data_IF_689109814002
#
_entry.id   IF_689109814002
#
_cell.length_a   1.000
_cell.length_b   1.000
_cell.length_c   1.000
_cell.angle_alpha   90.00
_cell.angle_beta   90.00
_cell.angle_gamma   90.00
#
_symmetry.space_group_name_H-M   'P 1'
#
loop_
_entity.id
_entity.type
_entity.pdbx_description
1 polymer ?
#
# COMPACT_ATOMS: atom_id res chain seq x y z
N UNK A 1 11.60 22.45 -5.79
CA UNK A 1 10.41 23.45 -5.69
C UNK A 1 9.97 22.87 -3.78
N UNK A 2 10.50 24.66 -3.25
CA UNK A 2 9.82 23.66 -1.71
C UNK A 2 8.01 24.14 -1.48
N UNK A 3 7.64 22.65 -1.15
CA UNK A 3 6.03 22.98 -1.25
C UNK A 3 5.47 23.83 0.02
N UNK A 4 4.96 25.42 -0.31
CA UNK A 4 4.42 26.00 0.81
C UNK A 4 3.24 25.68 0.94
N UNK A 5 3.06 25.13 2.07
CA UNK A 5 1.44 24.90 3.04
C UNK A 5 1.08 26.09 2.96
N UNK A 6 -0.01 25.92 3.05
CA UNK A 6 -0.56 26.95 2.96
C UNK A 6 -0.89 27.52 4.29
N UNK A 7 -0.06 28.07 5.18
CA UNK A 7 -0.15 28.16 6.75
C UNK A 7 -0.98 30.09 6.92
N UNK A 8 -2.11 29.40 6.83
CA UNK A 8 -3.10 31.06 6.79
C UNK A 8 -4.23 30.06 8.33
N UNK A 9 -3.46 30.02 9.44
CA UNK A 9 -4.42 30.33 10.74
C UNK A 9 -4.40 31.93 11.34
N UNK A 10 -5.23 32.61 11.40
CA UNK A 10 -5.07 33.60 11.87
C UNK A 10 -5.10 33.42 13.72
N UNK A 11 -4.26 34.30 14.36
CA UNK A 11 -4.16 34.14 15.78
C UNK A 11 -5.51 34.91 16.29
N UNK A 12 -6.13 33.81 16.97
CA UNK A 12 -7.23 34.17 18.16
C UNK A 12 -7.09 33.17 19.66
N UNK A 13 -7.02 34.13 20.81
CA UNK A 13 -7.51 33.64 21.70
C UNK A 13 -6.84 32.55 22.77
N UNK A 14 -6.13 33.05 23.66
CA UNK A 14 -5.73 31.82 24.22
C UNK A 14 -6.79 31.21 25.43
N UNK A 15 -7.66 30.58 24.45
CA UNK A 15 -8.00 29.66 25.23
C UNK A 15 -7.45 28.65 25.43
N UNK A 16 -7.41 27.67 26.92
CA UNK A 16 -6.85 26.50 27.15
C UNK A 16 -7.03 25.28 26.08
N UNK A 17 -6.12 25.27 25.07
CA UNK A 17 -6.44 24.29 23.96
C UNK A 17 -5.56 22.88 24.36
N UNK A 18 -6.86 22.39 24.81
CA UNK A 18 -6.34 20.83 24.99
C UNK A 18 -6.12 20.12 23.67
N UNK A 19 -4.88 19.82 23.78
CA UNK A 19 -3.70 18.94 23.24
C UNK A 19 -4.59 17.89 22.74
N UNK A 20 -5.09 17.70 21.36
CA UNK A 20 -5.29 16.24 20.90
C UNK A 20 -3.95 15.35 20.89
N UNK A 21 -4.81 14.44 21.20
CA UNK A 21 -3.85 12.59 21.21
C UNK A 21 -4.20 12.28 20.52
N UNK A 22 -3.07 12.39 19.65
CA UNK A 22 -3.20 11.25 18.17
C UNK A 22 -2.09 9.91 18.72
N UNK A 23 -2.80 8.83 18.61
CA UNK A 23 -2.56 7.11 18.40
C UNK A 23 -2.45 7.12 16.79
N UNK A 24 -0.58 6.88 16.45
CA UNK A 24 -0.44 6.61 15.08
C UNK A 24 0.13 5.03 15.28
N UNK A 25 -0.16 4.12 14.42
CA UNK A 25 -0.23 2.44 14.40
C UNK A 25 0.76 2.39 13.26
N UNK A 26 1.58 1.61 13.51
CA UNK A 26 3.23 1.46 12.70
C UNK A 26 3.97 2.26 12.38
N UNK A 27 5.22 2.94 12.56
CA UNK A 27 6.44 3.88 12.10
C UNK A 27 7.44 3.80 11.51
N UNK A 28 7.31 2.81 10.61
CA UNK A 28 7.76 2.50 9.94
C UNK A 28 8.51 3.50 8.99
N UNK A 29 9.48 3.34 8.02
CA UNK A 29 9.98 4.63 7.42
C UNK A 29 8.70 4.88 5.71
N UNK A 30 7.87 3.82 5.59
CA UNK A 30 6.70 4.05 4.91
C UNK A 30 6.17 5.25 5.51
N UNK A 31 5.62 5.28 6.93
CA UNK A 31 4.54 6.37 7.84
C UNK A 31 5.16 7.81 7.50
N UNK A 32 6.53 8.26 6.83
CA UNK A 32 7.60 9.22 7.07
C UNK A 32 6.48 10.44 6.90
N UNK A 33 6.20 10.32 5.27
CA UNK A 33 5.01 11.55 4.98
C UNK A 33 4.09 11.71 6.02
N UNK A 34 3.12 10.78 6.60
CA UNK A 34 2.22 10.75 7.55
C UNK A 34 2.54 11.49 8.61
N UNK A 35 3.97 10.72 9.19
CA UNK A 35 4.45 11.35 10.43
C UNK A 35 4.78 13.15 10.61
N UNK A 36 5.55 12.91 9.40
CA UNK A 36 6.02 14.24 9.40
C UNK A 36 4.88 15.55 9.10
N UNK A 37 3.77 15.19 8.67
CA UNK A 37 2.67 16.01 8.29
C UNK A 37 2.40 16.37 9.87
N UNK A 38 1.91 15.01 10.44
CA UNK A 38 1.52 14.92 11.84
C UNK A 38 2.51 15.88 12.79
N UNK A 39 3.71 15.99 12.52
CA UNK A 39 4.38 16.89 13.62
C UNK A 39 4.80 18.47 13.12
N UNK A 40 3.97 18.78 11.99
CA UNK A 40 3.51 20.15 11.51
C UNK A 40 2.05 20.60 12.49
N UNK A 41 1.56 19.88 12.69
CA UNK A 41 0.40 20.34 13.69
C UNK A 41 0.70 20.41 15.09
N UNK A 42 0.26 22.08 15.77
CA UNK A 42 0.46 22.49 16.41
C UNK A 42 -0.68 22.08 17.88
N UNK A 43 -1.28 21.59 17.70
CA UNK A 43 -2.79 21.00 18.46
C UNK A 43 -2.10 19.95 19.37
N UNK A 44 -1.39 18.73 18.47
CA UNK A 44 -1.49 17.83 18.92
C UNK A 44 -0.48 17.51 19.36
N UNK A 45 -0.57 16.22 20.17
CA UNK A 45 0.89 15.26 20.89
C UNK A 45 0.50 14.21 20.63
N UNK A 46 2.08 13.54 19.71
CA UNK A 46 1.35 12.11 19.29
C UNK A 46 1.95 10.88 20.20
N UNK A 47 1.38 9.73 20.18
CA UNK A 47 1.75 8.62 20.75
C UNK A 47 1.63 7.23 19.67
N UNK A 48 2.45 6.35 19.80
CA UNK A 48 3.30 5.70 18.66
C UNK A 48 2.66 3.97 19.36
N UNK A 49 2.82 3.09 18.71
CA UNK A 49 2.75 1.71 18.53
C UNK A 49 3.45 1.20 17.02
N UNK A 50 4.39 0.71 17.57
CA UNK A 50 5.47 -0.40 16.66
C UNK A 50 5.83 -1.39 16.78
N UNK A 51 6.25 -2.15 16.35
CA UNK A 51 6.70 -3.60 16.28
C UNK A 51 8.07 -3.45 15.87
N UNK A 52 8.82 -2.80 16.06
CA UNK A 52 10.55 -2.74 16.25
C UNK A 52 10.89 -1.72 17.15
N UNK A 53 11.55 -2.10 17.87
CA UNK A 53 12.74 -0.76 18.44
C UNK A 53 13.24 0.27 18.28
N UNK A 54 12.95 0.22 16.20
CA UNK A 54 13.40 1.32 15.58
C UNK A 54 12.63 1.99 14.75
N UNK A 55 11.68 3.02 15.33
CA UNK A 55 10.76 3.42 14.75
C UNK A 55 11.41 4.85 13.92
N UNK A 56 10.84 5.17 13.04
CA UNK A 56 10.83 6.62 12.36
C UNK A 56 10.54 7.87 13.23
N UNK A 57 11.81 8.73 13.57
CA UNK A 57 11.54 9.53 14.54
C UNK A 57 11.04 9.43 15.63
N UNK A 58 11.44 8.27 16.64
CA UNK A 58 10.93 7.96 17.64
C UNK A 58 11.06 9.31 18.45
N UNK A 59 11.68 10.77 18.61
CA UNK A 59 11.75 11.79 19.36
C UNK A 59 10.39 12.40 19.27
N UNK A 60 9.40 12.44 18.40
CA UNK A 60 8.24 13.08 18.67
C UNK A 60 7.17 12.51 19.03
N UNK A 61 7.47 11.45 19.20
CA UNK A 61 6.23 10.84 20.24
C UNK A 61 6.24 10.68 21.76
N UNK A 62 5.45 11.33 22.43
CA UNK A 62 5.51 11.21 23.86
C UNK A 62 5.76 9.85 24.69
N UNK A 63 5.66 8.80 23.78
CA UNK A 63 5.55 7.56 24.42
C UNK A 63 5.30 6.63 22.92
N UNK A 64 5.74 5.30 23.13
CA UNK A 64 5.63 4.72 21.59
C UNK A 64 5.79 3.08 22.88
N UNK A 65 4.48 2.26 22.40
CA UNK A 65 4.18 0.92 22.58
C UNK A 65 4.86 -0.01 21.85
N UNK A 66 5.83 -0.73 22.06
CA UNK A 66 6.43 -1.83 21.10
C UNK A 66 5.65 -3.10 21.55
N UNK A 67 5.05 -3.38 20.66
CA UNK A 67 4.50 -4.89 20.25
C UNK A 67 4.31 -5.73 18.71
N UNK A 68 3.87 -6.83 18.52
CA UNK A 68 3.20 -7.40 17.45
C UNK A 68 2.15 -6.51 16.89
N UNK A 69 1.88 -6.32 15.42
CA UNK A 69 0.78 -4.80 15.42
C UNK A 69 -0.56 -6.10 15.14
N UNK A 70 -0.47 -7.49 15.16
CA UNK A 70 -1.69 -8.43 15.58
C UNK A 70 -2.01 -8.43 16.70
N UNK A 71 -1.29 -7.98 17.85
CA UNK A 71 -1.75 -7.83 19.08
C UNK A 71 -2.30 -7.72 19.54
N UNK A 72 -3.75 -7.20 19.68
CA UNK A 72 -4.92 -6.80 19.78
C UNK A 72 -5.05 -6.40 21.22
N UNK A 73 -5.22 -7.48 22.16
CA UNK A 73 -4.67 -7.04 23.71
C UNK A 73 -3.78 -6.12 24.33
N UNK A 74 -2.21 -6.24 23.67
CA UNK A 74 -1.65 -5.15 24.13
C UNK A 74 -1.60 -3.98 23.21
N UNK A 75 -2.31 -3.71 22.14
CA UNK A 75 -2.49 -2.74 21.58
C UNK A 75 -3.51 -1.89 22.11
N UNK A 76 -4.74 -2.21 22.75
CA UNK A 76 -6.23 -2.51 23.14
C UNK A 76 -5.46 -1.54 24.58
N UNK A 77 -4.42 -2.39 25.79
CA UNK A 77 -4.20 -2.11 27.03
C UNK A 77 -3.58 -0.47 26.40
N UNK A 78 -2.49 -0.53 25.40
CA UNK A 78 -1.90 0.96 25.75
C UNK A 78 -2.85 1.84 25.19
N UNK A 79 -4.01 1.85 24.03
CA UNK A 79 -4.88 2.77 23.66
C UNK A 79 -5.70 3.27 25.17
N UNK A 80 -5.93 1.88 26.33
CA UNK A 80 -6.77 2.35 27.18
C UNK A 80 -5.82 3.67 27.94
N UNK A 81 -4.82 3.29 28.18
CA UNK A 81 -3.84 4.58 28.78
C UNK A 81 -3.62 5.66 28.50
N UNK A 82 -3.67 5.90 27.01
CA UNK A 82 -3.62 6.96 26.23
C UNK A 82 -4.85 7.44 26.07
N UNK A 83 -6.40 7.34 25.89
CA UNK A 83 -7.52 7.65 25.55
C UNK A 83 -7.34 8.81 24.67
N UNK A 84 -7.07 7.90 23.20
CA UNK A 84 -6.82 9.12 21.83
C UNK A 84 -8.08 9.91 21.44
N UNK A 85 -7.68 10.97 20.79
CA UNK A 85 -9.07 11.64 20.36
C UNK A 85 -8.60 11.47 18.71
N UNK A 86 -7.95 10.59 18.09
CA UNK A 86 -8.19 9.88 16.44
C UNK A 86 -6.71 8.99 16.69
N UNK A 87 -7.40 8.06 15.97
CA UNK A 87 -6.21 7.10 15.60
C UNK A 87 -6.03 6.97 13.80
N UNK A 88 -4.78 6.89 13.48
CA UNK A 88 -3.85 6.80 12.24
C UNK A 88 -3.18 5.84 12.08
N UNK A 89 -3.11 5.43 10.61
CA UNK A 89 -2.61 4.32 10.30
C UNK A 89 -2.57 4.46 8.50
N UNK A 90 -1.73 4.54 8.04
CA UNK A 90 -1.36 3.88 6.69
C UNK A 90 -0.32 3.07 5.87
N UNK A 91 -0.94 2.38 4.92
CA UNK A 91 0.15 1.36 4.38
C UNK A 91 0.56 -0.27 4.42
N UNK A 92 -0.07 -0.43 5.83
CA UNK A 92 -0.07 -1.78 6.26
C UNK A 92 -1.13 -1.82 6.51
N UNK A 93 -1.99 -3.67 6.03
CA UNK A 93 -2.78 -4.17 6.27
C UNK A 93 -3.23 -4.44 7.99
N UNK A 94 -2.19 -4.95 8.85
CA UNK A 94 -2.76 -5.01 10.30
C UNK A 94 -2.26 -3.62 11.06
N UNK A 95 -1.94 -2.93 10.84
CA UNK A 95 -2.21 -1.83 11.67
C UNK A 95 -3.20 -0.97 11.04
N UNK A 96 -3.80 -1.04 9.65
CA UNK A 96 -5.35 -0.84 9.47
C UNK A 96 -6.27 -1.67 10.18
N UNK A 97 -6.04 -2.94 10.78
CA UNK A 97 -7.63 -3.65 11.06
C UNK A 97 -7.20 -2.90 12.61
N UNK A 98 -6.05 -2.70 13.78
CA UNK A 98 -5.61 -1.90 14.69
C UNK A 98 -6.78 -0.90 14.87
N UNK A 99 -6.37 -0.34 14.08
CA UNK A 99 -7.15 1.50 13.44
C UNK A 99 -8.78 0.85 13.95
N UNK A 100 -8.77 0.05 13.10
CA UNK A 100 -10.68 0.08 12.75
C UNK A 100 -11.07 0.12 14.31
N UNK A 101 -10.08 -1.79 15.09
CA UNK A 101 -10.77 -1.87 16.54
C UNK A 101 -10.82 -0.32 17.61
N UNK A 102 -9.79 0.13 17.39
CA UNK A 102 -9.59 1.24 18.65
C UNK A 102 -10.79 2.16 18.08
N UNK A 103 -10.88 2.60 16.51
CA UNK A 103 -11.87 3.48 16.26
C UNK A 103 -13.02 3.02 16.86
N UNK A 104 -13.76 1.87 16.60
CA UNK A 104 -15.34 1.40 16.93
C UNK A 104 -14.92 1.68 18.22
N UNK A 105 -13.92 1.31 19.78
CA UNK A 105 -14.02 1.00 20.81
C UNK A 105 -14.21 2.21 21.68
N UNK A 106 -13.32 3.15 20.71
CA UNK A 106 -13.40 4.85 21.44
C UNK A 106 -14.41 5.74 20.76
N UNK A 107 -15.24 4.96 19.94
CA UNK A 107 -16.49 6.21 18.73
C UNK A 107 -15.43 6.85 18.14
N UNK A 108 -14.44 6.66 17.60
CA UNK A 108 -13.32 7.54 16.60
C UNK A 108 -13.84 7.30 14.98
N UNK A 109 -13.47 8.80 14.19
CA UNK A 109 -13.68 8.28 12.91
C UNK A 109 -12.56 7.20 12.42
N UNK A 110 -12.63 6.88 11.50
CA UNK A 110 -11.89 5.32 11.09
C UNK A 110 -12.64 4.69 10.16
N UNK A 111 -12.05 3.37 9.95
CA UNK A 111 -12.36 2.12 8.81
C UNK A 111 -13.39 1.22 9.80
N UNK A 112 -14.19 0.54 9.11
CA UNK A 112 -15.08 -0.23 9.35
C UNK A 112 -14.25 -1.48 9.94
N UNK A 113 -14.66 -2.12 11.17
CA UNK A 113 -14.24 -3.38 11.14
C UNK A 113 -14.58 -3.89 9.93
N UNK A 114 -15.59 -4.09 9.32
CA UNK A 114 -15.77 -5.30 7.93
C UNK A 114 -14.86 -4.92 7.23
N UNK A 115 -14.74 -3.56 6.73
CA UNK A 115 -13.84 -3.08 5.74
C UNK A 115 -11.89 -3.56 5.54
N UNK A 116 -12.25 -3.38 6.80
CA UNK A 116 -10.47 -4.15 7.20
C UNK A 116 -10.26 -5.49 7.39
N UNK A 117 -11.30 -6.18 8.25
CA UNK A 117 -11.63 -7.31 7.29
C UNK A 117 -11.87 -8.13 6.59
N UNK A 118 -12.13 -7.08 5.65
CA UNK A 118 -12.06 -7.46 4.01
C UNK A 118 -11.22 -7.32 3.55
N UNK A 119 -10.26 -6.53 3.93
CA UNK A 119 -8.56 -6.24 3.57
C UNK A 119 -7.67 -7.15 4.06
N UNK A 120 -7.72 -7.75 4.90
CA UNK A 120 -7.25 -8.32 5.39
C UNK A 120 -7.27 -10.18 4.88
N UNK A 121 -8.22 -10.34 4.59
CA UNK A 121 -8.86 -11.95 4.34
C UNK A 121 -9.25 -12.00 2.53
N UNK A 122 -8.05 -12.36 1.86
CA UNK A 122 -8.45 -12.48 0.55
C UNK A 122 -9.35 -13.50 -0.27
N UNK A 123 -9.62 -14.60 0.83
CA UNK A 123 -11.00 -15.42 0.39
C UNK A 123 -12.41 -14.53 0.67
N UNK A 124 -12.27 -14.27 1.78
CA UNK A 124 -13.69 -13.04 1.92
C UNK A 124 -13.61 -11.86 1.12
N UNK A 125 -12.61 -11.16 0.69
CA UNK A 125 -12.89 -10.30 -0.93
C UNK A 125 -13.69 -11.36 -1.89
N UNK A 126 -12.87 -12.52 -2.40
CA UNK A 126 -13.44 -13.19 -3.44
C UNK A 126 -15.16 -13.69 -3.08
N UNK A 127 -15.73 -14.51 -2.14
CA UNK A 127 -16.93 -14.18 -1.80
C UNK A 127 -17.67 -12.87 -2.04
N UNK A 128 -17.06 -11.82 -1.42
CA UNK A 128 -17.66 -10.61 -1.24
C UNK A 128 -17.61 -10.11 -3.12
N UNK A 129 -16.81 -10.02 -3.71
CA UNK A 129 -16.49 -10.10 -4.66
C UNK A 129 -17.96 -10.56 -5.74
N UNK A 130 -17.84 -12.25 -5.53
CA UNK A 130 -18.38 -13.26 -6.28
C UNK A 130 -19.87 -12.78 -6.23
N UNK A 131 -20.47 -12.59 -4.41
CA UNK A 131 -21.73 -12.21 -4.22
C UNK A 131 -22.42 -11.12 -4.79
N UNK A 132 -21.35 -9.81 -5.28
CA UNK A 132 -21.99 -8.81 -6.19
C UNK A 132 -21.79 -8.72 -7.94
N UNK A 133 -21.38 -9.94 -8.53
CA UNK A 133 -20.82 -10.26 -9.69
C UNK A 133 -19.97 -9.26 -10.25
N UNK A 134 -18.70 -9.31 -9.52
CA UNK A 134 -17.74 -8.88 -9.84
C UNK A 134 -16.53 -9.73 -10.54
N UNK A 135 -15.84 -9.13 -11.73
CA UNK A 135 -14.89 -10.31 -12.35
C UNK A 135 -14.10 -10.79 -11.26
N UNK A 136 -13.77 -11.78 -11.25
CA UNK A 136 -12.64 -12.49 -10.38
C UNK A 136 -12.13 -13.74 -10.85
N UNK A 137 -10.92 -14.01 -10.67
CA UNK A 137 -10.44 -14.52 -11.06
C UNK A 137 -11.31 -16.28 -10.61
N UNK A 138 -11.74 -17.35 -11.07
CA UNK A 138 -11.90 -18.67 -9.83
C UNK A 138 -10.89 -18.74 -9.27
N UNK A 139 -11.30 -19.29 -8.13
CA UNK A 139 -10.68 -19.81 -6.81
C UNK A 139 -11.08 -21.09 -5.98
N UNK A 140 -10.62 -21.08 -4.57
CA UNK A 140 -10.77 -21.89 -3.95
C UNK A 140 -10.09 -21.62 -2.31
N UNK A 141 -10.21 -21.75 -1.21
CA UNK A 141 -9.96 -21.77 -0.42
C UNK A 141 -9.61 -23.08 0.40
N UNK A 142 -7.91 -23.31 0.10
CA UNK A 142 -7.48 -24.47 0.76
C UNK A 142 -6.68 -24.82 1.81
N UNK A 143 -7.01 -26.21 2.31
CA UNK A 143 -7.08 -26.53 3.88
C UNK A 143 -5.45 -27.18 3.89
N UNK A 144 -5.80 -28.28 2.86
CA UNK A 144 -4.91 -29.33 2.58
C UNK A 144 -4.02 -29.53 0.80
N UNK A 145 -3.36 -29.77 0.38
CA UNK A 145 -2.76 -29.70 -0.66
C UNK A 145 -3.50 -30.56 -1.75
N UNK A 146 -4.12 -31.81 -1.34
CA UNK A 146 -5.20 -31.98 -2.23
C UNK A 146 -6.65 -31.14 -2.86
N UNK A 147 -6.28 -29.77 -2.26
CA UNK A 147 -7.34 -29.14 -2.99
C UNK A 147 -7.24 -27.89 -3.78
N UNK A 148 -5.98 -28.18 -3.51
CA UNK A 148 -4.80 -27.15 -4.84
C UNK A 148 -5.07 -28.44 -6.54
N UNK A 149 -4.75 -29.48 -5.95
CA UNK A 149 -4.32 -30.41 -7.10
C UNK A 149 -5.79 -30.38 -8.11
N UNK A 150 -7.01 -31.02 -7.07
CA UNK A 150 -8.33 -30.68 -7.47
C UNK A 150 -8.70 -29.61 -8.32
N UNK A 151 -7.98 -28.69 -8.13
CA UNK A 151 -8.38 -27.19 -8.84
C UNK A 151 -7.96 -26.95 -10.31
N UNK A 152 -6.43 -27.70 -10.00
CA UNK A 152 -5.53 -27.89 -11.05
C UNK A 152 -6.57 -28.33 -12.16
N UNK A 153 -6.81 -29.68 -11.50
CA UNK A 153 -7.34 -30.78 -12.61
C UNK A 153 -8.80 -29.52 -13.15
N UNK A 154 -9.45 -29.03 -12.72
CA UNK A 154 -10.74 -28.37 -13.06
C UNK A 154 -10.52 -27.53 -13.77
N UNK A 155 -9.53 -25.92 -13.35
CA UNK A 155 -9.39 -25.14 -14.02
C UNK A 155 -7.71 -25.15 -14.94
N UNK A 156 -7.12 -26.16 -15.03
CA UNK A 156 -5.67 -26.05 -15.80
C UNK A 156 -4.27 -25.66 -14.59
N UNK A 157 -3.58 -25.30 -15.82
CA UNK A 157 -2.35 -24.50 -15.29
C UNK A 157 -2.09 -23.64 -16.20
N UNK A 158 -1.18 -22.35 -15.74
CA UNK A 158 -0.73 -21.93 -14.38
C UNK A 158 -2.07 -21.65 -13.42
N UNK A 159 -1.25 -21.86 -12.58
CA UNK A 159 -2.57 -21.69 -11.01
C UNK A 159 -1.39 -20.33 -10.57
N UNK A 160 -2.25 -19.58 -9.02
CA UNK A 160 -1.69 -18.53 -7.85
C UNK A 160 -1.99 -19.68 -6.98
N UNK A 161 -1.02 -19.73 -6.26
CA UNK A 161 -1.05 -20.13 -4.85
C UNK A 161 -0.46 -19.14 -3.86
N UNK A 162 -1.48 -18.95 -2.74
CA UNK A 162 -0.64 -17.69 -1.79
C UNK A 162 -1.49 -17.66 -0.42
N UNK A 163 -0.81 -17.29 0.49
CA UNK A 163 -1.45 -16.82 1.51
C UNK A 163 -2.59 -15.97 1.69
N UNK A 164 -3.61 -16.72 2.08
CA UNK A 164 -4.91 -15.75 2.87
C UNK A 164 -5.00 -14.19 3.38
N UNK A 165 -3.96 -14.29 4.36
CA UNK A 165 -3.69 -13.47 4.84
C UNK A 165 -2.15 -12.84 5.62
N UNK A 166 -2.14 -12.44 4.24
CA UNK A 166 -0.32 -11.80 3.85
C UNK A 166 -0.05 -10.98 2.84
N UNK A 167 0.82 -9.80 2.93
CA UNK A 167 1.31 -9.34 2.09
C UNK A 167 2.15 -9.13 1.33
N UNK A 168 2.90 -8.08 0.66
CA UNK A 168 4.16 -7.88 -0.01
C UNK A 168 4.53 -9.16 -0.97
N UNK A 169 3.45 -9.64 -2.02
CA UNK A 169 3.92 -10.82 -2.33
C UNK A 169 4.49 -12.15 -2.11
N UNK A 170 4.51 -12.19 -0.23
CA UNK A 170 4.97 -12.95 0.72
C UNK A 170 4.10 -14.19 0.06
N UNK A 171 4.98 -15.70 0.18
CA UNK A 171 4.41 -16.60 -0.23
C UNK A 171 3.50 -16.97 -1.58
N UNK A 172 3.40 -15.84 -2.54
CA UNK A 172 2.55 -16.18 -3.82
C UNK A 172 3.37 -16.92 -4.83
N UNK A 173 2.87 -17.84 -5.12
CA UNK A 173 3.71 -18.84 -5.87
C UNK A 173 2.79 -19.15 -6.90
N UNK A 174 3.43 -18.32 -8.34
CA UNK A 174 2.62 -19.06 -9.55
C UNK A 174 3.27 -20.79 -10.05
N UNK A 175 2.63 -21.80 -9.65
CA UNK A 175 2.28 -23.38 -10.03
C UNK A 175 2.16 -23.87 -11.56
N UNK A 176 3.04 -24.27 -12.26
CA UNK A 176 3.58 -23.59 -13.48
C UNK A 176 2.63 -25.37 -13.99
N UNK A 177 2.90 -26.58 -12.98
CA UNK A 177 2.04 -27.88 -13.78
C UNK A 177 1.88 -29.04 -11.87
N UNK A 178 1.35 -29.59 -12.15
CA UNK A 178 0.85 -30.79 -11.13
C UNK A 178 2.01 -31.15 -9.83
N UNK A 179 3.07 -31.07 -10.48
CA UNK A 179 4.85 -31.57 -9.83
C UNK A 179 4.76 -30.35 -8.88
N UNK A 180 4.69 -29.13 -9.22
CA UNK A 180 5.05 -28.35 -8.53
C UNK A 180 4.57 -28.11 -7.40
N UNK A 181 2.67 -28.45 -7.55
CA UNK A 181 2.01 -27.98 -6.95
C UNK A 181 2.31 -28.77 -5.16
N UNK A 182 2.77 -28.91 -4.79
CA UNK A 182 3.28 -29.95 -3.31
C UNK A 182 4.03 -28.52 -2.80
N UNK A 183 5.27 -28.17 -3.49
CA UNK A 183 5.79 -26.97 -2.95
C UNK A 183 5.54 -25.75 -2.91
N UNK A 184 4.70 -25.25 -3.99
CA UNK A 184 4.09 -24.19 -4.11
C UNK A 184 2.82 -24.09 -2.96
N UNK A 185 2.14 -25.05 -2.29
CA UNK A 185 1.37 -25.22 -1.33
C UNK A 185 1.94 -24.83 -0.06
N UNK A 186 3.14 -25.67 0.05
CA UNK A 186 4.10 -25.75 1.14
C UNK A 186 4.64 -24.09 1.55
N UNK A 187 5.01 -23.53 0.40
CA UNK A 187 5.40 -22.06 0.52
C UNK A 187 4.37 -20.70 0.83
N UNK A 188 3.46 -21.10 0.41
CA UNK A 188 2.13 -20.34 0.26
C UNK A 188 1.35 -20.65 2.05
N UNK A 189 1.99 -21.76 2.13
CA UNK A 189 1.27 -22.27 3.57
C UNK A 189 1.77 -21.55 4.73
N UNK A 190 3.38 -22.07 4.82
CA UNK A 190 4.62 -21.81 5.92
C UNK A 190 4.80 -19.86 5.85
N UNK A 191 3.75 -19.15 5.21
CA UNK A 191 3.47 -17.41 4.92
C UNK A 191 2.41 -16.99 5.23
N UNK A 192 1.57 -18.53 5.41
CA UNK A 192 0.19 -17.57 5.91
C UNK A 192 0.29 -18.18 7.64
N UNK A 193 -0.76 -16.98 8.05
CA UNK A 193 -0.62 -16.47 9.59
C UNK A 193 -2.00 -17.60 10.45
N UNK A 194 -3.14 -17.64 9.03
CA UNK A 194 -4.12 -18.74 9.84
C UNK A 194 -3.83 -20.26 9.35
N UNK A 195 -2.83 -20.23 8.57
CA UNK A 195 -2.44 -21.53 7.93
C UNK A 195 -3.33 -21.88 6.96
N UNK A 196 -4.16 -21.46 6.50
CA UNK A 196 -4.39 -21.27 5.12
C UNK A 196 -4.44 -21.02 3.99
N UNK A 197 -4.52 -21.54 2.95
CA UNK A 197 -3.93 -20.91 1.62
C UNK A 197 -5.28 -20.62 0.41
N UNK A 198 -5.15 -19.95 -0.09
CA UNK A 198 -5.97 -19.56 -1.81
C UNK A 198 -5.23 -19.75 -2.83
N UNK A 199 -6.02 -20.80 -3.66
CA UNK A 199 -5.79 -21.54 -5.20
C UNK A 199 -6.56 -20.72 -5.52
N UNK A 200 -5.99 -20.02 -6.76
CA UNK A 200 -6.53 -18.79 -8.47
C UNK A 200 -6.12 -19.35 -9.42
N UNK A 201 -7.23 -19.19 -10.52
CA UNK A 201 -6.78 -19.20 -11.57
C UNK A 201 -5.61 -17.82 -11.71
N UNK A 202 -4.30 -18.64 -12.50
CA UNK A 202 -3.81 -17.39 -13.50
C UNK A 202 -4.09 -16.26 -14.40
N UNK A 203 -4.56 -14.92 -14.06
CA UNK A 203 -4.86 -14.13 -15.32
C UNK A 203 -3.80 -14.03 -15.88
N UNK A 204 -3.20 -14.39 -16.95
CA UNK A 204 -2.43 -13.37 -17.92
C UNK A 204 -2.82 -12.10 -18.72
N UNK A 205 -2.51 -10.99 -18.53
CA UNK A 205 -2.78 -9.59 -19.11
C UNK A 205 -1.85 -8.55 -18.04
N UNK A 206 -2.46 -7.40 -18.49
CA UNK A 206 -1.83 -6.18 -18.19
C UNK A 206 -2.23 -6.13 -16.44
N UNK A 207 -1.15 -5.69 -15.80
CA UNK A 207 -1.38 -5.45 -14.53
C UNK A 207 -1.73 -3.70 -14.15
N UNK A 208 -2.23 -3.59 -13.41
CA UNK A 208 -3.00 -2.38 -13.18
C UNK A 208 -3.04 -1.99 -11.61
N UNK A 209 -2.97 -1.06 -11.04
CA UNK A 209 -3.64 -0.54 -9.75
C UNK A 209 -4.15 0.82 -10.22
N UNK A 210 -5.48 1.02 -9.10
CA UNK A 210 -6.18 1.92 -8.68
C UNK A 210 -6.23 2.47 -7.53
N UNK A 211 -5.76 3.73 -7.36
CA UNK A 211 -6.18 4.34 -6.36
C UNK A 211 -6.86 5.65 -6.11
N UNK A 212 -7.41 5.49 -4.90
CA UNK A 212 -8.58 6.90 -4.85
C UNK A 212 -8.66 6.51 -2.93
N UNK A 213 -9.54 7.33 -2.70
CA UNK A 213 -10.58 8.06 -1.48
C UNK A 213 -11.64 7.20 -0.99
N UNK A 214 -12.26 6.86 -0.59
CA UNK A 214 -13.49 6.97 0.28
C UNK A 214 -13.94 7.75 0.91
N UNK A 215 -14.34 9.35 0.40
CA UNK A 215 -14.95 10.23 0.92
C UNK A 215 -16.10 10.19 1.78
N UNK A 216 -16.27 10.40 2.72
CA UNK A 216 -17.89 10.15 3.55
C UNK A 216 -18.91 10.64 2.91
N UNK A 217 -18.93 11.85 2.24
CA UNK A 217 -19.87 12.26 1.84
C UNK A 217 -19.99 11.78 0.29
N UNK A 218 -18.82 11.50 -0.56
CA UNK A 218 -19.08 11.22 -1.80
C UNK A 218 -18.95 9.89 -2.53
N UNK A 219 -18.75 9.05 -1.63
CA UNK A 219 -18.49 7.31 -1.29
C UNK A 219 -17.08 7.44 -2.36
N UNK A 220 -16.68 6.31 -2.53
CA UNK A 220 -15.30 6.01 -3.13
C UNK A 220 -15.46 6.24 -4.07
N UNK A 221 -14.40 7.10 -4.54
CA UNK A 221 -13.43 7.76 -5.61
C UNK A 221 -12.31 7.25 -5.95
N UNK A 222 -12.24 6.69 -7.47
CA UNK A 222 -10.60 6.53 -7.97
C UNK A 222 -10.00 7.89 -8.64
N UNK A 223 -8.51 8.07 -8.16
CA UNK A 223 -7.95 9.33 -8.25
C UNK A 223 -7.03 8.84 -9.14
N UNK A 224 -6.04 7.88 -9.28
CA UNK A 224 -4.99 7.54 -10.45
C UNK A 224 -4.79 5.80 -10.34
N UNK A 225 -4.76 5.65 -11.42
CA UNK A 225 -4.25 4.43 -12.00
C UNK A 225 -3.11 4.11 -12.79
N UNK A 226 -2.46 3.05 -12.65
CA UNK A 226 -1.40 3.01 -13.13
C UNK A 226 -1.36 1.24 -13.84
N UNK A 227 -0.37 1.30 -14.29
CA UNK A 227 0.73 0.34 -14.95
C UNK A 227 1.47 -0.27 -14.18
N UNK A 228 1.60 -1.35 -13.86
CA UNK A 228 2.75 -2.09 -13.32
C UNK A 228 3.95 -2.73 -14.30
N UNK A 229 5.44 -2.23 -14.40
CA UNK A 229 6.45 -3.13 -14.75
C UNK A 229 6.77 -4.11 -13.90
N UNK A 230 7.07 -5.30 -14.44
CA UNK A 230 7.63 -6.62 -13.69
C UNK A 230 9.09 -6.62 -13.55
N UNK A 231 9.95 -7.53 -12.98
CA UNK A 231 11.53 -7.74 -13.21
C UNK A 231 11.36 -9.24 -13.83
N UNK A 232 10.54 -10.02 -14.16
CA UNK A 232 10.60 -10.96 -15.21
C UNK A 232 9.18 -11.71 -15.16
N UNK A 233 8.26 -12.35 -16.22
CA UNK A 233 7.40 -12.55 -16.39
C UNK A 233 7.37 -13.71 -15.23
N UNK A 234 7.68 -14.28 -14.37
CA UNK A 234 7.49 -15.08 -13.04
C UNK A 234 7.24 -14.71 -12.08
N UNK A 235 7.88 -13.23 -11.58
CA UNK A 235 8.61 -12.67 -10.93
C UNK A 235 6.95 -11.84 -10.46
N UNK A 236 6.49 -11.94 -9.30
CA UNK A 236 4.93 -10.72 -9.05
C UNK A 236 5.98 -9.52 -8.41
N UNK A 237 7.18 -9.13 -8.67
CA UNK A 237 7.80 -7.73 -7.81
C UNK A 237 7.78 -6.78 -9.16
N UNK A 238 7.02 -5.64 -8.88
CA UNK A 238 7.05 -4.54 -9.74
C UNK A 238 8.68 -3.42 -9.65
N UNK A 239 9.11 -3.37 -10.58
CA UNK A 239 10.66 -2.86 -10.79
C UNK A 239 10.08 -1.30 -11.50
N UNK A 240 8.63 -1.04 -11.70
CA UNK A 240 8.36 0.55 -12.03
C UNK A 240 6.73 0.45 -12.00
N UNK A 241 6.66 1.62 -11.62
CA UNK A 241 4.93 1.48 -11.43
C UNK A 241 4.79 3.33 -11.99
N UNK A 242 3.68 3.34 -13.74
CA UNK A 242 3.94 4.35 -13.85
C UNK A 242 2.16 4.93 -14.48
N UNK A 243 2.59 6.26 -13.95
CA UNK A 243 1.13 6.94 -13.79
C UNK A 243 0.98 8.09 -14.78
N UNK A 244 0.05 8.15 -15.33
CA UNK A 244 -1.23 7.69 -15.72
C UNK A 244 -1.07 6.30 -16.39
N UNK A 245 -1.44 5.06 -16.07
CA UNK A 245 -1.37 3.67 -17.00
C UNK A 245 -1.42 4.21 -18.54
N UNK A 246 -0.81 3.65 -18.98
CA UNK A 246 -0.71 3.11 -20.72
C UNK A 246 -1.98 2.46 -20.48
N UNK A 247 -2.88 2.55 -21.02
CA UNK A 247 -4.04 2.01 -21.13
C UNK A 247 -4.90 2.96 -22.41
N UNK A 248 -5.73 2.56 -23.44
CA UNK A 248 -6.72 3.15 -24.28
C UNK A 248 -7.56 3.59 -23.39
N UNK A 249 -8.01 4.92 -23.95
CA UNK A 249 -9.09 5.50 -22.59
C UNK A 249 -10.37 5.30 -22.58
N UNK A 250 -10.96 4.37 -23.25
CA UNK A 250 -11.97 3.97 -23.10
C UNK A 250 -11.87 2.60 -21.90
N UNK A 251 -11.18 1.65 -21.87
CA UNK A 251 -10.36 0.65 -20.71
C UNK A 251 -10.04 1.94 -19.33
N UNK A 252 -9.22 2.78 -19.49
CA UNK A 252 -8.72 3.48 -18.35
C UNK A 252 -9.84 3.99 -17.79
N UNK A 253 -11.38 4.37 -18.33
CA UNK A 253 -11.89 5.06 -17.42
C UNK A 253 -13.08 4.09 -16.80
N UNK A 254 -13.11 2.63 -17.85
CA UNK A 254 -13.89 1.59 -17.58
C UNK A 254 -13.03 0.99 -16.10
N UNK A 255 -11.95 1.10 -15.96
CA UNK A 255 -11.21 0.55 -14.96
C UNK A 255 -11.30 1.43 -13.82
N UNK A 256 -11.30 2.98 -14.07
CA UNK A 256 -11.37 3.33 -12.82
C UNK A 256 -13.10 3.81 -12.21
N UNK A 257 -14.23 3.54 -13.04
CA UNK A 257 -15.27 3.20 -12.87
C UNK A 257 -15.75 2.06 -12.11
N UNK A 258 -15.05 0.71 -12.66
CA UNK A 258 -15.19 -0.50 -11.86
C UNK A 258 -14.21 -0.63 -10.61
N UNK A 259 -13.46 -0.02 -10.43
CA UNK A 259 -12.95 0.19 -8.94
C UNK A 259 -14.01 0.84 -8.31
N UNK A 260 -14.44 1.91 -8.49
CA UNK A 260 -15.57 2.84 -7.69
C UNK A 260 -16.54 1.82 -7.17
N UNK A 261 -17.19 0.72 -7.84
CA UNK A 261 -17.55 -0.50 -7.84
C UNK A 261 -17.44 -1.49 -6.74
N UNK A 262 -16.27 -2.14 -7.35
CA UNK A 262 -15.60 -3.15 -5.87
C UNK A 262 -14.90 -2.02 -4.88
N UNK A 263 -15.13 -1.10 -4.71
CA UNK A 263 -14.92 -0.32 -3.08
C UNK A 263 -16.03 -0.17 -2.84
N UNK A 264 -17.28 0.29 -3.36
CA UNK A 264 -18.63 0.13 -2.61
C UNK A 264 -19.32 -1.10 -2.17
N UNK A 265 -18.73 -2.06 -2.94
CA UNK A 265 -18.98 -3.94 -2.89
C UNK A 265 -18.81 -4.29 -1.65
N UNK A 266 -17.02 -3.57 -1.32
CA UNK A 266 -16.00 -3.99 -0.22
C UNK A 266 -16.73 -3.22 0.97
N UNK A 267 -17.59 -2.63 0.98
CA UNK A 267 -17.79 -1.57 1.97
C UNK A 267 -16.98 -0.35 2.93
N UNK A 268 -15.86 -0.04 1.88
CA UNK A 268 -14.69 0.99 1.82
C UNK A 268 -15.77 2.37 1.50
N UNK A 269 -15.96 2.51 3.15
CA UNK A 269 -16.19 4.09 3.11
C UNK A 269 -15.67 5.05 4.21
N UNK A 270 -14.42 4.69 4.28
CA UNK A 270 -13.28 5.56 5.08
C UNK A 270 -11.83 5.66 4.49
N UNK A 271 -11.23 6.49 4.59
CA UNK A 271 -9.81 6.93 4.01
C UNK A 271 -9.64 6.40 2.56
N UNK A 272 -8.07 6.27 2.74
CA UNK A 272 -7.58 5.98 1.04
C UNK A 272 -7.76 3.87 0.77
N UNK A 273 -7.83 3.92 -0.34
CA UNK A 273 -8.29 2.99 -1.13
C UNK A 273 -7.10 2.56 -2.27
N UNK A 274 -6.59 1.16 -2.60
CA UNK A 274 -5.53 0.51 -3.01
C UNK A 274 -5.99 -0.56 -3.87
N UNK A 275 -6.36 -1.00 -4.86
CA UNK A 275 -6.78 -2.09 -5.54
C UNK A 275 -5.81 -2.64 -7.08
N UNK A 276 -5.74 -3.84 -6.92
CA UNK A 276 -5.12 -4.35 -7.49
C UNK A 276 -5.42 -4.98 -8.85
N UNK A 277 -5.52 -4.98 -10.18
CA UNK A 277 -6.16 -5.47 -11.18
C UNK A 277 -5.57 -6.23 -12.38
N UNK A 278 -5.99 -7.36 -12.84
CA UNK A 278 -5.71 -7.99 -14.74
C UNK A 278 -6.56 -7.63 -15.14
N UNK A 279 -6.08 -6.96 -16.32
CA UNK A 279 -6.96 -6.48 -17.44
C UNK A 279 -6.41 -8.12 -18.85
N UNK A 280 -7.60 -8.94 -18.85
CA UNK A 280 -7.23 -9.76 -19.88
C UNK A 280 -8.16 -9.14 -21.34
N UNK A 281 -8.04 -8.80 -22.39
CA UNK A 281 -8.79 -8.30 -23.19
C UNK A 281 -9.49 -7.31 -22.64
N UNK A 282 -10.96 -7.50 -22.85
CA UNK A 282 -11.84 -5.84 -22.22
C UNK A 282 -12.09 -6.47 -20.77
N UNK A 283 -12.06 -7.55 -20.13
CA UNK A 283 -12.13 -8.02 -18.64
C UNK A 283 -11.34 -7.84 -17.49
N UNK A 284 -11.78 -6.79 -16.72
CA UNK A 284 -11.05 -6.14 -15.46
C UNK A 284 -11.45 -7.38 -14.17
N UNK A 285 -9.95 -8.18 -13.83
CA UNK A 285 -9.71 -9.05 -12.73
C UNK A 285 -9.59 -8.61 -11.71
N UNK A 286 -10.52 -8.42 -10.63
CA UNK A 286 -10.14 -8.27 -9.43
C UNK A 286 -9.24 -8.70 -8.31
N UNK A 287 -7.99 -8.27 -8.24
CA UNK A 287 -6.64 -9.10 -7.87
C UNK A 287 -6.50 -9.44 -6.51
N UNK A 288 -6.87 -8.12 -5.78
CA UNK A 288 -6.50 -7.64 -4.81
C UNK A 288 -7.51 -6.15 -4.50
N UNK A 289 -7.78 -5.76 -3.09
CA UNK A 289 -7.75 -4.02 -2.55
C UNK A 289 -7.86 -4.04 -1.30
N UNK A 290 -7.32 -2.88 -0.75
CA UNK A 290 -7.34 -2.54 0.46
C UNK A 290 -7.64 -1.12 0.73
N UNK A 291 -8.26 -1.20 1.96
CA UNK A 291 -9.02 0.30 2.35
C UNK A 291 -7.36 0.63 2.82
N UNK A 292 -6.48 1.57 2.39
CA UNK A 292 -5.56 1.71 2.72
C UNK A 292 -4.70 2.35 1.59
N UNK A 293 -3.68 3.23 2.11
CA UNK A 293 -2.79 3.12 0.95
C UNK A 293 -2.05 2.31 0.17
N UNK A 294 -1.79 2.75 -0.96
CA UNK A 294 -0.19 1.90 -1.58
C UNK A 294 0.87 2.18 -0.87
N UNK A 295 1.84 1.11 -0.95
CA UNK A 295 2.80 1.14 -0.75
C UNK A 295 4.00 2.14 -1.23
N UNK A 296 5.35 2.51 -0.50
CA UNK A 296 6.29 3.34 -0.99
C UNK A 296 5.66 4.87 -1.78
N UNK A 297 4.65 5.33 -0.79
CA UNK A 297 4.27 7.08 -0.38
C UNK A 297 2.91 7.19 -1.63
N UNK A 298 2.46 5.90 -2.49
CA UNK A 298 1.41 5.69 -3.18
C UNK A 298 0.83 6.91 -2.89
N UNK A 299 -0.14 6.70 -1.54
CA UNK A 299 -0.87 7.52 -1.61
C UNK A 299 -0.81 9.19 -0.82
N UNK A 300 0.66 9.52 -0.47
CA UNK A 300 1.01 10.48 0.24
C UNK A 300 1.47 11.39 -0.87
N UNK A 301 2.21 11.09 -1.73
CA UNK A 301 3.29 11.62 -2.76
C UNK A 301 2.53 11.48 -4.43
N UNK A 302 2.43 10.07 -4.27
CA UNK A 302 2.14 9.54 -5.70
C UNK A 302 0.92 10.08 -6.51
N UNK A 303 -0.16 9.64 -5.67
CA UNK A 303 -1.72 10.10 -6.45
C UNK A 303 -1.78 11.16 -6.17
N UNK A 304 -1.26 12.28 -4.88
CA UNK A 304 -1.54 14.09 -4.79
C UNK A 304 -0.53 14.32 -6.14
N UNK A 305 0.51 13.73 -6.53
CA UNK A 305 1.10 14.57 -7.86
C UNK A 305 0.31 14.09 -9.32
N UNK A 306 0.16 12.92 -9.13
CA UNK A 306 -0.87 12.83 -10.54
C UNK A 306 -2.17 12.86 -10.39
N UNK A 307 -2.91 13.14 -9.21
CA UNK A 307 -4.17 13.39 -9.40
C UNK A 307 -4.63 15.16 -9.11
N UNK A 308 -3.62 15.57 -8.71
CA UNK A 308 -3.32 16.80 -7.40
C UNK A 308 -4.56 16.97 -6.25
N UNK A 309 -4.91 15.77 -5.86
CA UNK A 309 -6.42 15.59 -4.78
C UNK A 309 -5.10 15.60 -3.13
N UNK A 310 -4.90 16.40 -2.69
CA UNK A 310 -4.30 16.27 -1.15
C UNK A 310 -4.84 15.33 -0.57
N UNK A 311 -4.30 14.19 -0.38
CA UNK A 311 -4.89 12.47 0.11
C UNK A 311 -4.53 12.73 1.83
N UNK A 312 -3.55 13.12 2.01
CA UNK A 312 -2.61 13.42 3.48
C UNK A 312 -3.25 14.20 4.13
N UNK A 313 -3.97 16.05 3.71
CA UNK A 313 -4.51 16.41 4.71
C UNK A 313 -5.70 16.18 5.01
N UNK A 314 -6.38 15.51 3.60
CA UNK A 314 -8.10 14.76 3.82
C UNK A 314 -7.68 13.50 4.75
N UNK A 315 -6.84 12.97 4.82
CA UNK A 315 -7.20 11.46 5.93
C UNK A 315 -6.97 11.63 7.04
N UNK A 316 -5.59 12.91 7.26
CA UNK A 316 -5.57 13.50 8.80
C UNK A 316 -7.16 14.43 9.33
N UNK A 317 -7.38 15.34 8.78
CA UNK A 317 -8.65 15.26 8.55
C UNK A 317 -9.92 14.62 9.22
N UNK A 318 -9.87 13.99 8.24
CA UNK A 318 -11.06 12.69 8.67
C UNK A 318 -10.92 12.14 9.91
N UNK A 319 -9.60 11.82 9.95
CA UNK A 319 -9.09 10.66 11.77
C UNK A 319 -9.36 11.97 12.54
N UNK A 320 -9.42 13.58 12.70
CA UNK A 320 -9.39 13.90 13.21
C UNK A 320 -11.14 14.26 13.47
N UNK A 321 -11.84 14.00 13.00
CA UNK A 321 -13.28 14.10 12.84
C UNK A 321 -13.69 15.70 12.25
N UNK A 322 -12.79 16.43 11.38
CA UNK A 322 -13.11 17.80 10.91
C UNK A 322 -13.49 17.16 9.50
N UNK A 323 -14.33 18.50 9.50
CA UNK A 323 -14.76 18.43 7.99
C UNK A 323 -13.69 19.22 6.98
N UNK A 324 -13.33 18.74 6.12
CA UNK A 324 -12.30 19.25 4.86
C UNK A 324 -12.97 17.86 3.60
N UNK A 325 -12.72 18.85 2.52
CA UNK A 325 -12.99 18.38 0.90
C UNK A 325 -12.49 18.39 0.06
N UNK A 326 -11.49 18.20 -0.16
CA UNK A 326 -10.30 18.04 -1.04
C UNK A 326 -10.13 17.58 -2.38
N UNK A 327 -11.43 16.75 -2.15
CA UNK A 327 -11.86 16.44 -3.62
C UNK A 327 -11.88 17.19 -4.86
N UNK A 328 -11.05 17.34 -5.84
CA UNK A 328 -12.03 17.80 -7.25
C UNK A 328 -11.52 16.79 -8.17
N UNK A 329 -11.93 17.14 -9.29
CA UNK A 329 -11.52 15.92 -10.85
C UNK A 329 -10.41 15.70 -11.14
N UNK A 330 -9.40 15.06 -11.00
CA UNK A 330 -8.23 14.18 -11.23
C UNK A 330 -7.81 14.68 -12.14
N UNK A 331 -6.47 15.20 -12.53
CA UNK A 331 -5.42 15.82 -13.06
C UNK A 331 -4.95 15.03 -14.33
N UNK A 332 -4.57 13.79 -13.65
CA UNK A 332 -3.49 12.58 -14.60
C UNK A 332 -2.37 13.00 -14.66
N UNK A 333 -1.43 13.97 -14.22
CA UNK A 333 0.08 14.27 -14.26
C UNK A 333 0.83 12.47 -14.24
N UNK A 334 2.04 12.76 -15.51
CA UNK A 334 2.77 11.78 -15.80
C UNK A 334 4.06 11.78 -13.64
N UNK A 335 3.92 10.87 -13.66
CA UNK A 335 4.44 10.38 -11.96
C UNK A 335 5.19 8.78 -12.33
N UNK A 336 6.31 8.57 -12.00
CA UNK A 336 6.84 7.15 -12.13
C UNK A 336 7.38 7.17 -10.55
N UNK A 337 7.87 5.81 -10.33
CA UNK A 337 7.96 5.39 -9.33
C UNK A 337 9.06 3.94 -9.66
N UNK A 338 10.27 4.23 -9.37
CA UNK A 338 11.44 3.57 -10.39
C UNK A 338 11.79 2.58 -8.66
N UNK A 339 12.40 1.37 -9.19
CA UNK A 339 12.81 0.54 -7.72
C UNK A 339 14.49 0.54 -8.40
N UNK A 340 15.22 0.54 -8.03
CA UNK A 340 16.61 0.03 -8.31
C UNK A 340 16.56 -1.35 -8.12
N UNK A 341 17.32 -1.75 -9.15
CA UNK A 341 17.46 -3.20 -9.26
C UNK A 341 19.15 -3.50 -9.40
N UNK A 342 20.23 -3.71 -8.60
CA UNK A 342 21.81 -4.13 -8.98
C UNK A 342 21.90 -5.22 -9.08
N UNK A 343 23.33 -5.89 -9.78
CA UNK A 343 23.56 -7.13 -9.68
C UNK A 343 24.24 -8.16 -8.15
N UNK A 344 24.19 -8.88 -8.09
CA UNK A 344 24.45 -9.59 -6.68
C UNK A 344 25.89 -9.12 -6.30
N UNK A 345 26.54 -8.55 -4.92
CA UNK A 345 28.24 -8.57 -4.43
C UNK A 345 28.41 -7.65 -3.55
N UNK A 346 29.23 -7.26 -3.06
CA UNK A 346 29.86 -7.24 -2.03
C UNK A 346 30.18 -5.23 -2.46
N UNK A 347 29.62 -4.09 -1.65
CA UNK A 347 29.05 -3.09 -2.41
C UNK A 347 30.38 -2.17 -1.49
N UNK A 348 30.99 -1.61 -2.39
CA UNK A 348 32.70 -0.79 -2.07
C UNK A 348 32.18 0.54 -2.55
N UNK A 349 31.42 0.99 -3.22
CA UNK A 349 30.67 2.25 -3.48
C UNK A 349 29.61 2.49 -4.24
N UNK A 350 28.87 3.96 -4.36
CA UNK A 350 27.74 4.07 -5.08
C UNK A 350 27.79 5.62 -5.90
N UNK A 351 28.22 5.41 -7.02
CA UNK A 351 28.16 6.78 -7.56
C UNK A 351 26.55 7.51 -8.29
N UNK A 352 26.63 8.60 -8.81
CA UNK A 352 25.59 8.94 -9.45
C UNK A 352 23.92 9.25 -8.69
N UNK A 353 24.15 8.58 -7.28
CA UNK A 353 23.22 9.03 -6.20
C UNK A 353 22.91 10.86 -6.03
N UNK A 354 23.77 11.40 -6.43
CA UNK A 354 23.13 13.08 -6.23
C UNK A 354 22.79 13.39 -7.30
N UNK A 355 22.94 12.66 -8.75
CA UNK A 355 21.80 12.79 -9.98
C UNK A 355 20.16 12.45 -9.63
N UNK A 356 20.30 11.78 -8.56
CA UNK A 356 18.79 11.54 -8.10
C UNK A 356 17.95 12.71 -6.88
N UNK A 357 19.31 12.60 -5.94
CA UNK A 357 18.76 13.64 -5.11
C UNK A 357 18.68 14.77 -4.64
N UNK A 358 19.22 15.42 -6.04
CA UNK A 358 19.25 16.78 -6.64
C UNK A 358 18.74 16.94 -7.68
N UNK A 359 17.80 16.19 -8.35
CA UNK A 359 16.88 16.47 -9.46
C UNK A 359 15.28 17.35 -9.13
N UNK A 360 15.43 18.34 -10.08
CA UNK A 360 14.74 18.93 -9.28
C UNK A 360 12.82 18.22 -9.52
N UNK A 361 13.06 17.45 -10.06
CA UNK A 361 11.34 16.86 -10.58
C UNK A 361 11.63 15.54 -9.52
N UNK A 362 12.36 15.21 -8.77
CA UNK A 362 12.39 13.89 -7.86
C UNK A 362 11.89 14.41 -6.87
N UNK A 363 10.47 13.66 -6.16
CA UNK A 363 9.46 13.86 -5.41
C UNK A 363 10.04 13.12 -4.03
N UNK A 364 10.65 11.98 -3.72
CA UNK A 364 11.31 11.38 -2.54
C UNK A 364 12.29 10.19 -3.82
N UNK A 365 13.11 10.02 -2.69
CA UNK A 365 14.53 8.58 -3.22
C UNK A 365 14.73 8.33 -1.57
N UNK A 366 14.88 6.90 -1.67
CA UNK A 366 15.58 6.47 -1.17
C UNK A 366 16.92 5.30 -1.15
N UNK A 367 17.92 5.17 -0.81
CA UNK A 367 18.70 3.79 -1.29
C UNK A 367 18.90 2.86 0.28
N UNK A 368 18.23 1.89 -0.07
CA UNK A 368 18.32 0.58 0.99
C UNK A 368 20.04 -0.15 1.53
N UNK A 369 20.73 0.13 0.53
CA UNK A 369 21.74 -0.71 0.34
C UNK A 369 22.98 0.52 0.64
N UNK A 370 23.76 0.15 1.36
CA UNK A 370 24.96 1.16 2.25
C UNK A 370 26.62 -0.04 1.86
N UNK A 371 27.59 0.81 1.73
CA UNK A 371 28.77 0.21 1.78
C UNK A 371 29.40 -1.16 2.80
N UNK A 372 29.86 -2.06 2.19
CA UNK A 372 30.01 -3.29 2.68
C UNK A 372 28.75 -4.20 2.94
N UNK A 373 27.43 -3.78 2.16
CA UNK A 373 26.43 -5.16 2.02
C UNK A 373 26.54 -5.67 1.13
N UNK A 374 25.77 -6.74 1.46
CA UNK A 374 25.32 -7.77 0.35
C UNK A 374 24.64 -7.47 -0.40
N UNK A 375 24.44 -7.27 -1.88
CA UNK A 375 23.77 -7.43 -2.46
C UNK A 375 22.82 -8.35 -2.81
N UNK A 376 21.89 -8.90 -2.90
CA UNK A 376 21.09 -10.70 -3.38
C UNK A 376 19.87 -9.77 -4.74
N UNK A 377 19.64 -10.94 -5.61
CA UNK A 377 18.89 -10.99 -6.21
C UNK A 377 17.58 -10.58 -5.56
N UNK A 378 16.56 -9.35 -6.14
CA UNK A 378 15.15 -9.24 -5.59
C UNK A 378 14.07 -10.49 -6.03
N UNK A 379 13.88 -10.74 -4.81
CA UNK A 379 12.78 -11.84 -4.96
C UNK A 379 11.52 -11.33 -4.54
N UNK A 380 11.04 -10.35 -3.57
CA UNK A 380 9.80 -9.69 -2.70
C UNK A 380 10.53 -8.07 -2.85
N UNK A 381 8.88 -7.53 -1.92
CA UNK A 381 8.76 -5.91 -2.06
C UNK A 381 10.10 -5.70 -0.84
N UNK A 382 10.15 -6.82 -0.28
CA UNK A 382 10.89 -6.19 1.21
C UNK A 382 12.61 -6.21 0.61
N UNK A 383 13.32 -6.89 -0.12
CA UNK A 383 14.74 -6.86 -0.70
C UNK A 383 15.06 -6.13 -1.55
N UNK A 384 13.89 -5.20 -1.75
CA UNK A 384 14.31 -3.97 -2.78
C UNK A 384 15.45 -3.31 -2.37
N UNK A 385 16.71 -2.84 -3.57
CA UNK A 385 17.61 -2.02 -3.11
C UNK A 385 17.63 -0.65 -3.48
N UNK A 386 16.43 0.11 -3.36
CA UNK A 386 15.81 1.58 -3.17
C UNK A 386 15.22 1.84 -4.81
N UNK A 387 14.16 2.93 -4.27
CA UNK A 387 13.51 3.56 -5.11
C UNK A 387 13.27 5.01 -5.33
N UNK A 388 12.97 5.59 -6.40
CA UNK A 388 12.50 7.01 -6.74
C UNK A 388 11.40 7.32 -7.37
N UNK A 389 10.85 8.00 -6.79
CA UNK A 389 9.37 9.17 -7.54
C UNK A 389 9.35 9.88 -8.35
N UNK A 390 9.47 10.12 -9.63
CA UNK A 390 10.13 11.12 -10.77
C UNK A 390 9.07 11.77 -11.40
N UNK A 391 8.41 13.28 -11.21
CA UNK A 391 7.30 13.64 -11.83
C UNK A 391 7.98 14.03 -13.37
N UNK A 392 7.18 12.82 -14.04
CA UNK A 392 7.82 12.45 -15.81
C UNK A 392 7.16 11.61 -16.49
N UNK A 393 8.13 11.20 -17.29
CA UNK A 393 7.63 9.94 -17.97
C UNK A 393 8.66 9.10 -17.98
N UNK A 394 7.88 7.81 -18.01
CA UNK A 394 8.90 6.67 -18.07
C UNK A 394 10.90 6.73 -18.60
N UNK A 395 10.47 7.01 -19.41
CA UNK A 395 11.80 7.14 -20.25
C UNK A 395 12.62 8.26 -19.88
N UNK A 396 12.21 9.60 -19.01
CA UNK A 396 13.11 10.35 -17.90
C UNK A 396 13.44 9.47 -17.10
N UNK A 397 12.66 8.93 -16.07
CA UNK A 397 12.91 7.55 -15.05
C UNK A 397 14.03 6.48 -15.60
N UNK A 398 14.17 5.94 -16.62
CA UNK A 398 15.17 5.26 -17.18
C UNK A 398 16.31 5.79 -17.32
N UNK A 399 16.60 7.23 -17.88
CA UNK A 399 17.72 7.57 -18.31
C UNK A 399 18.62 8.23 -16.90
N UNK A 400 17.73 8.42 -15.85
CA UNK A 400 18.00 9.22 -14.49
C UNK A 400 18.77 7.70 -13.57
N UNK A 401 17.79 5.97 -13.85
CA UNK A 401 18.13 5.38 -13.19
C UNK A 401 19.17 4.83 -13.74
N UNK A 402 19.93 4.74 -14.65
CA UNK A 402 21.13 4.53 -15.59
C UNK A 402 22.41 5.37 -15.10
N UNK A 403 22.06 6.31 -14.29
CA UNK A 403 23.29 7.38 -13.84
C UNK A 403 23.99 6.37 -12.70
N UNK A 404 23.06 5.59 -12.22
CA UNK A 404 23.03 5.70 -10.88
C UNK A 404 24.20 3.68 -10.60
N UNK A 405 25.61 4.01 -10.03
CA UNK A 405 26.10 2.76 -10.22
C UNK A 405 26.60 2.05 -9.09
N UNK A 406 26.73 0.70 -8.79
CA UNK A 406 27.47 0.14 -7.70
C UNK A 406 28.53 -0.23 -7.68
N UNK A 407 29.60 -0.08 -7.24
CA UNK A 407 30.87 -0.80 -7.22
C UNK A 407 30.77 -1.83 -6.78
N UNK A 408 31.71 -2.84 -6.99
CA UNK A 408 31.37 -3.86 -6.00
C UNK A 408 33.00 -4.22 -5.68
N UNK A 409 33.31 -5.05 -4.84
CA UNK A 409 34.42 -6.41 -4.59
C UNK A 409 34.76 -6.86 -5.16
#
# INVERSE_FOLDING_TARGET
MKIHWCTQRIFALQSNIQMKKILVINLGWEQAPLIDYLVGLTDCQLFGIHFSKTPYRPEVFKTIHTCDLRDLPSILYFANSVTPDAVISDQCDYSLFAQAVIAEKFNLPGPSLISAQLTNNKYLQRERAHAKGLTIPAYKLCTVVDDVKTFGENYGYPLIVKPLDNRGSFGVVKVESPESVDSGFIDALIHSHSRQVIVEEFIEGIHITVDGYAFKELGSKSLSLATKQLVEENTQVAIGIVYPGDLESELFEKAMSVNEIVNKSLMYNFGMTHSEYMIRGEEIYLIESANRGGGVFTSEIIVPSSSGVDLLSQYVADCLGETCSNYKMPEHNQVVLRFFSFAPGCVIGVEGWENITKHPRILASDLFIKLGDTVSPITSDANRHGFFILEGSSDDAEELLETVKVNYA
#
